data_IF_833944493279
#
_entry.id   IF_833944493279
#
_cell.length_a   1.000
_cell.length_b   1.000
_cell.length_c   1.000
_cell.angle_alpha   90.00
_cell.angle_beta   90.00
_cell.angle_gamma   90.00
#
_symmetry.space_group_name_H-M   'P 1'
#
loop_
_entity.id
_entity.type
_entity.pdbx_description
1 polymer ?
#
# COMPACT_ATOMS: atom_id res chain seq x y z
N UNK A 1 15.06 12.63 -5.97
CA UNK A 1 16.77 12.79 -6.27
C UNK A 1 16.29 11.48 -7.22
N UNK A 2 16.66 11.15 -8.54
CA UNK A 2 16.42 9.71 -9.38
C UNK A 2 18.05 9.57 -9.19
N UNK A 3 17.95 7.88 -8.94
CA UNK A 3 19.19 7.50 -8.79
C UNK A 3 19.49 6.22 -10.04
N UNK A 4 18.35 5.90 -10.54
CA UNK A 4 18.28 4.89 -12.00
C UNK A 4 17.93 5.53 -12.82
N UNK A 5 17.73 5.19 -14.13
CA UNK A 5 18.07 5.49 -15.43
C UNK A 5 17.98 4.75 -16.54
N UNK A 6 17.01 4.39 -18.02
CA UNK A 6 17.47 3.37 -18.54
C UNK A 6 18.37 4.33 -19.59
N UNK A 7 19.53 3.87 -20.53
CA UNK A 7 20.33 3.87 -21.11
C UNK A 7 19.00 4.02 -22.80
N UNK A 8 20.21 4.44 -23.44
CA UNK A 8 19.58 4.70 -25.13
C UNK A 8 19.12 3.19 -25.44
N UNK A 9 20.02 2.17 -24.97
CA UNK A 9 19.70 0.76 -25.13
C UNK A 9 18.53 -0.25 -24.73
N UNK A 10 18.17 0.71 -23.23
CA UNK A 10 16.88 0.17 -22.59
C UNK A 10 17.69 -0.26 -21.70
N UNK A 11 19.04 -0.30 -21.67
CA UNK A 11 19.63 -1.07 -20.19
C UNK A 11 19.18 -0.36 -19.18
N UNK A 12 18.79 -0.79 -17.89
CA UNK A 12 18.94 0.21 -16.76
C UNK A 12 20.47 0.09 -15.72
N UNK A 13 20.45 1.74 -15.84
CA UNK A 13 21.82 2.19 -15.11
C UNK A 13 21.70 2.72 -13.78
N UNK A 14 22.44 2.77 -13.01
CA UNK A 14 22.07 3.02 -11.47
C UNK A 14 23.34 4.57 -11.93
N UNK A 15 23.03 5.60 -11.45
CA UNK A 15 23.61 7.07 -11.53
C UNK A 15 25.54 7.08 -10.90
N UNK A 16 25.72 5.95 -10.30
CA UNK A 16 27.45 6.03 -9.96
C UNK A 16 28.02 4.53 -11.13
N UNK A 17 27.22 4.53 -12.19
CA UNK A 17 27.70 3.46 -12.97
C UNK A 17 27.36 4.68 -14.58
N UNK A 18 27.11 5.53 -14.46
CA UNK A 18 26.00 6.41 -15.76
C UNK A 18 27.71 7.34 -15.56
N UNK A 19 27.32 7.88 -17.34
CA UNK A 19 28.67 8.83 -17.51
C UNK A 19 28.21 9.99 -17.71
N UNK A 20 28.82 10.72 -17.56
CA UNK A 20 28.71 12.13 -17.98
C UNK A 20 28.66 12.96 -19.45
N UNK A 21 27.58 14.05 -19.60
CA UNK A 21 27.63 13.62 -21.05
C UNK A 21 26.59 13.42 -21.84
N UNK A 22 25.87 11.31 -21.35
CA UNK A 22 25.32 11.28 -22.09
C UNK A 22 23.81 11.59 -21.65
N UNK A 23 22.97 10.78 -22.60
CA UNK A 23 21.57 10.97 -22.51
C UNK A 23 21.24 9.62 -22.05
N UNK A 24 19.94 10.05 -20.91
CA UNK A 24 19.38 9.04 -20.52
C UNK A 24 18.00 8.97 -20.51
N UNK A 25 17.45 8.33 -20.63
CA UNK A 25 15.61 7.93 -20.50
C UNK A 25 15.10 7.62 -19.10
N UNK A 26 13.88 8.18 -18.78
CA UNK A 26 13.32 7.77 -17.60
C UNK A 26 12.62 6.91 -17.59
N UNK A 27 12.83 6.49 -16.73
CA UNK A 27 11.53 5.05 -16.32
C UNK A 27 9.93 5.34 -16.04
N UNK A 28 9.70 6.28 -15.85
CA UNK A 28 8.13 6.95 -15.74
C UNK A 28 7.85 7.23 -16.98
N UNK A 29 8.54 8.64 -17.62
CA UNK A 29 8.03 9.27 -18.18
C UNK A 29 8.41 9.01 -20.05
N UNK A 30 9.46 8.10 -20.09
CA UNK A 30 10.28 7.97 -20.78
C UNK A 30 11.24 9.11 -21.54
N UNK A 31 11.05 10.33 -20.31
CA UNK A 31 11.72 11.85 -20.96
C UNK A 31 13.06 11.51 -20.80
N UNK A 32 13.95 12.80 -21.21
CA UNK A 32 15.45 12.28 -21.59
C UNK A 32 16.20 13.04 -20.13
N UNK A 33 16.58 12.47 -19.61
CA UNK A 33 17.71 12.67 -18.43
C UNK A 33 18.78 12.67 -18.65
N UNK A 34 19.47 13.73 -17.87
CA UNK A 34 20.99 13.98 -17.65
C UNK A 34 22.00 13.71 -16.66
N UNK A 35 22.72 12.83 -16.45
CA UNK A 35 23.26 12.77 -15.08
C UNK A 35 24.37 13.84 -14.38
N UNK A 36 24.16 14.27 -13.05
CA UNK A 36 24.60 15.17 -12.53
C UNK A 36 25.32 14.40 -11.45
N UNK A 37 26.84 14.68 -10.91
CA UNK A 37 27.56 14.71 -9.91
C UNK A 37 28.41 15.54 -9.80
N UNK A 38 28.66 15.18 -8.27
CA UNK A 38 29.99 16.26 -8.27
C UNK A 38 31.05 15.97 -7.07
N UNK A 39 32.04 16.54 -6.33
CA UNK A 39 32.73 15.71 -5.01
C UNK A 39 31.83 16.11 -3.57
N UNK A 40 30.90 16.79 -3.77
CA UNK A 40 29.67 16.77 -2.48
C UNK A 40 28.57 16.65 -2.88
N UNK A 41 28.20 15.96 -4.57
CA UNK A 41 27.23 15.35 -4.38
C UNK A 41 26.83 14.11 -4.52
N UNK A 42 25.65 13.17 -4.15
CA UNK A 42 25.41 12.16 -4.92
C UNK A 42 24.89 12.07 -6.36
N UNK A 43 25.38 11.52 -7.23
CA UNK A 43 25.49 11.00 -8.35
C UNK A 43 23.93 10.47 -8.73
N UNK A 44 23.25 11.51 -9.25
CA UNK A 44 21.88 11.29 -9.52
C UNK A 44 21.32 11.94 -10.99
N UNK A 45 20.11 11.21 -11.36
CA UNK A 45 19.53 11.77 -12.79
C UNK A 45 18.54 12.72 -12.25
N UNK A 46 18.81 13.86 -12.98
CA UNK A 46 17.94 14.78 -13.44
C UNK A 46 17.25 15.51 -15.20
N UNK A 47 15.70 15.25 -15.15
CA UNK A 47 15.38 15.66 -16.36
C UNK A 47 16.11 17.01 -16.89
N UNK A 48 16.12 17.58 -18.23
CA UNK A 48 16.36 18.57 -18.67
C UNK A 48 14.97 19.31 -18.68
N UNK A 49 15.56 20.81 -19.20
CA UNK A 49 14.29 21.58 -18.47
C UNK A 49 12.93 21.37 -19.23
N UNK A 50 11.66 21.45 -18.56
CA UNK A 50 10.43 21.22 -19.12
C UNK A 50 9.72 20.22 -19.58
N UNK A 51 10.23 19.18 -18.38
CA UNK A 51 9.62 17.28 -18.02
C UNK A 51 8.32 18.30 -17.21
N UNK A 52 7.29 17.99 -17.56
CA UNK A 52 6.29 17.56 -16.16
C UNK A 52 6.03 15.75 -15.82
N UNK A 53 7.31 15.40 -15.27
CA UNK A 53 7.53 14.16 -15.33
C UNK A 53 6.80 13.79 -13.50
N UNK A 54 5.57 13.21 -13.38
CA UNK A 54 5.87 13.08 -11.82
C UNK A 54 6.95 12.70 -10.97
N UNK A 55 7.91 12.01 -11.34
CA UNK A 55 9.14 11.71 -10.28
C UNK A 55 10.05 12.62 -10.69
N UNK A 56 9.94 13.96 -11.25
CA UNK A 56 11.18 15.22 -11.38
C UNK A 56 10.51 15.58 -9.92
N UNK A 57 12.25 15.35 -8.77
CA UNK A 57 12.35 15.95 -7.84
C UNK A 57 11.96 15.55 -6.70
N UNK A 58 11.91 14.25 -6.16
CA UNK A 58 11.41 13.34 -4.74
C UNK A 58 11.75 14.55 -3.94
N UNK A 59 11.01 15.13 -3.07
CA UNK A 59 10.82 15.80 -2.14
C UNK A 59 11.68 15.19 -0.60
N UNK A 60 12.39 16.03 0.50
CA UNK A 60 12.84 15.80 1.46
C UNK A 60 11.54 14.80 2.39
N UNK A 61 10.39 15.28 2.23
CA UNK A 61 9.35 14.47 2.62
C UNK A 61 9.03 13.18 1.82
N UNK A 62 9.16 13.09 0.43
CA UNK A 62 9.38 11.58 0.24
C UNK A 62 10.45 10.55 0.40
N UNK A 63 11.56 11.39 0.81
CA UNK A 63 12.64 10.97 0.86
C UNK A 63 12.53 9.96 2.48
N UNK A 64 12.22 10.91 3.27
CA UNK A 64 12.03 10.90 5.30
C UNK A 64 11.04 9.56 5.42
N UNK A 65 10.01 9.58 4.31
CA UNK A 65 8.84 8.15 4.01
C UNK A 65 9.06 7.23 4.11
N UNK A 66 10.16 7.57 2.73
CA UNK A 66 10.75 6.15 2.32
C UNK A 66 11.89 5.66 3.38
N UNK A 67 12.63 5.81 4.08
CA UNK A 67 13.87 6.13 4.92
C UNK A 67 12.57 5.16 6.56
N UNK A 68 11.96 5.77 6.55
CA UNK A 68 11.04 5.66 7.50
C UNK A 68 9.90 4.29 7.91
N UNK A 69 9.56 4.20 6.49
CA UNK A 69 9.07 2.60 6.12
C UNK A 69 9.98 1.90 6.27
N UNK A 70 11.39 1.92 5.53
CA UNK A 70 12.52 0.60 5.99
C UNK A 70 12.73 0.60 7.54
N UNK A 71 12.82 1.61 8.00
CA UNK A 71 13.29 1.63 9.30
C UNK A 71 11.93 0.69 9.70
N UNK A 72 10.92 0.99 9.97
CA UNK A 72 9.93 0.58 10.29
C UNK A 72 10.02 -1.39 10.40
N UNK A 73 10.09 -1.92 8.84
CA UNK A 73 9.78 -3.04 8.52
C UNK A 73 11.24 -3.63 8.98
N UNK A 74 12.55 -2.91 9.77
CA UNK A 74 13.55 -3.77 10.44
C UNK A 74 13.10 -5.12 11.34
N UNK A 75 13.71 -6.43 11.24
CA UNK A 75 15.19 -6.72 10.25
C UNK A 75 14.77 -7.29 8.92
N UNK A 76 13.70 -7.25 8.67
CA UNK A 76 13.13 -7.97 7.00
C UNK A 76 13.99 -7.20 5.98
N UNK A 77 14.34 -7.97 5.00
CA UNK A 77 15.10 -7.09 3.83
C UNK A 77 14.15 -6.31 3.04
N UNK A 78 14.54 -4.83 3.65
CA UNK A 78 13.45 -4.09 2.61
C UNK A 78 14.44 -2.95 1.67
N UNK A 79 14.26 -2.63 0.73
CA UNK A 79 15.03 -1.88 -0.58
C UNK A 79 14.58 -0.26 -1.06
N UNK A 80 14.92 0.49 -0.76
CA UNK A 80 14.64 1.58 -0.77
C UNK A 80 14.83 1.99 -2.79
N UNK A 81 13.68 2.38 -3.47
CA UNK A 81 14.27 2.38 -5.05
C UNK A 81 14.44 1.26 -5.48
N UNK A 82 13.94 0.59 -5.28
CA UNK A 82 14.42 -1.26 -5.87
C UNK A 82 13.58 -1.16 -7.29
N UNK A 83 14.94 -1.26 -8.38
CA UNK A 83 14.26 -1.62 -9.89
C UNK A 83 13.69 -2.46 -10.00
N UNK A 84 12.68 -3.08 -10.70
CA UNK A 84 12.21 -3.86 -11.39
C UNK A 84 11.92 -3.83 -12.73
N UNK A 85 13.08 -4.24 -13.43
CA UNK A 85 13.53 -4.18 -14.87
C UNK A 85 12.21 -4.38 -16.26
N UNK A 86 12.10 -6.04 -16.15
CA UNK A 86 10.69 -6.58 -16.18
C UNK A 86 9.77 -5.89 -16.70
N UNK A 87 9.09 -4.88 -15.90
CA UNK A 87 7.92 -3.93 -15.70
C UNK A 87 8.52 -2.73 -16.23
N UNK A 88 9.54 -2.24 -15.63
CA UNK A 88 10.51 -1.13 -16.25
C UNK A 88 9.82 0.27 -15.06
N UNK A 89 9.91 -0.40 -13.66
CA UNK A 89 9.44 0.18 -12.62
C UNK A 89 10.39 0.55 -11.93
N UNK A 90 10.54 1.56 -11.15
CA UNK A 90 11.36 1.77 -9.69
C UNK A 90 10.54 2.17 -8.37
N UNK A 91 10.24 0.69 -7.84
CA UNK A 91 9.38 0.79 -6.60
C UNK A 91 10.52 1.52 -5.73
N UNK A 92 9.27 2.99 -4.81
CA UNK A 92 9.90 3.69 -4.11
C UNK A 92 10.37 2.61 -2.62
N UNK A 93 9.73 1.68 -1.93
CA UNK A 93 10.32 0.50 -1.59
C UNK A 93 9.48 -0.79 -1.76
N UNK A 94 10.17 -1.82 -1.49
CA UNK A 94 10.09 -2.96 -1.96
C UNK A 94 10.34 -3.96 -0.74
N UNK A 95 9.42 -4.83 0.01
CA UNK A 95 9.45 -5.59 0.82
C UNK A 95 9.34 -6.86 0.06
N UNK A 96 10.13 -7.66 0.00
CA UNK A 96 10.13 -9.21 -1.13
C UNK A 96 9.76 -9.92 -0.16
N UNK A 97 9.86 -10.57 1.16
CA UNK A 97 9.60 -11.28 1.68
C UNK A 97 8.03 -11.74 1.96
N UNK A 98 7.07 -10.05 2.06
CA UNK A 98 5.92 -10.44 2.04
C UNK A 98 5.63 -10.07 0.30
N UNK A 99 6.10 -9.74 -0.28
CA UNK A 99 5.71 -9.26 -1.80
C UNK A 99 5.05 -8.21 -1.92
N UNK A 100 5.50 -7.18 -1.03
CA UNK A 100 4.80 -5.64 -1.32
C UNK A 100 5.56 -5.14 -1.51
N UNK A 101 5.01 -3.87 -2.18
CA UNK A 101 5.59 -2.37 -2.90
C UNK A 101 4.96 -1.23 -2.17
N UNK A 102 5.51 -0.68 -1.50
CA UNK A 102 4.83 0.94 -1.08
C UNK A 102 5.11 1.92 -2.00
N UNK A 103 4.50 2.05 -2.57
CA UNK A 103 4.53 3.53 -3.40
C UNK A 103 3.95 4.70 -2.88
N UNK A 104 4.86 5.73 -2.74
CA UNK A 104 4.67 7.19 -1.91
C UNK A 104 4.32 8.22 -2.83
N UNK A 105 3.05 8.84 -2.75
CA UNK A 105 2.48 9.87 -3.38
C UNK A 105 2.34 11.29 -2.50
N UNK A 106 3.19 11.93 -3.14
CA UNK A 106 3.06 13.78 -2.63
C UNK A 106 2.57 14.25 -3.72
N UNK A 107 2.70 14.49 -4.94
CA UNK A 107 2.64 14.83 -6.11
C UNK A 107 1.76 14.43 -6.54
N UNK A 108 0.55 15.20 -7.21
CA UNK A 108 -0.68 14.73 -8.43
C UNK A 108 -0.14 13.54 -9.22
N UNK A 109 -0.84 12.97 -9.17
CA UNK A 109 -0.82 11.53 -9.97
C UNK A 109 -2.21 11.38 -10.63
N UNK A 110 -2.38 10.77 -12.21
CA UNK A 110 -3.81 10.34 -12.99
C UNK A 110 -3.92 9.10 -12.39
N UNK A 111 -5.40 9.01 -11.95
CA UNK A 111 -6.18 6.97 -12.09
C UNK A 111 -5.49 6.59 -12.79
N UNK A 112 -5.24 6.83 -14.34
CA UNK A 112 -4.82 5.59 -15.18
C UNK A 112 -3.20 5.52 -14.55
N UNK A 113 -2.31 6.18 -14.08
CA UNK A 113 -0.55 5.69 -13.69
C UNK A 113 -0.94 5.09 -12.54
N UNK A 114 -2.02 5.34 -11.71
CA UNK A 114 -2.00 4.58 -10.37
C UNK A 114 -2.53 3.04 -10.69
N UNK A 115 -3.80 2.76 -11.27
CA UNK A 115 -3.76 1.66 -12.69
C UNK A 115 -3.20 0.80 -12.92
N UNK A 116 -2.00 1.18 -14.10
CA UNK A 116 -0.91 0.71 -14.85
C UNK A 116 0.40 0.60 -13.65
N UNK A 117 0.53 1.16 -12.42
CA UNK A 117 1.46 0.85 -11.65
C UNK A 117 0.97 -0.39 -10.91
N UNK A 118 -0.43 -0.45 -10.82
CA UNK A 118 -0.70 -1.56 -9.70
C UNK A 118 -0.89 -3.02 -10.35
N UNK A 119 -1.20 -2.83 -11.61
CA UNK A 119 -1.06 -3.60 -13.13
C UNK A 119 0.22 -4.41 -13.43
N UNK A 120 1.27 -3.60 -13.63
CA UNK A 120 2.97 -3.67 -13.45
C UNK A 120 3.19 -4.17 -12.20
N UNK A 121 3.21 -4.14 -11.00
CA UNK A 121 3.34 -5.26 -9.81
C UNK A 121 2.32 -5.94 -9.92
N UNK A 122 1.36 -5.67 -10.11
CA UNK A 122 0.94 -7.14 -10.24
C UNK A 122 1.19 -8.54 -11.22
N UNK A 123 2.27 -8.14 -12.28
CA UNK A 123 2.68 -8.75 -13.04
C UNK A 123 3.67 -9.55 -12.76
N UNK A 124 4.60 -9.23 -11.55
CA UNK A 124 5.86 -9.62 -11.49
C UNK A 124 5.58 -10.02 -9.65
N UNK A 125 4.41 -10.01 -9.43
CA UNK A 125 3.75 -11.11 -8.23
C UNK A 125 3.76 -10.21 -6.77
N UNK A 126 3.41 -9.10 -6.63
CA UNK A 126 3.74 -8.38 -5.79
C UNK A 126 2.62 -7.25 -5.69
N UNK A 127 1.99 -7.09 -4.33
CA UNK A 127 1.13 -6.47 -4.16
C UNK A 127 1.36 -4.80 -3.66
N UNK A 128 0.57 -3.60 -4.28
CA UNK A 128 0.89 -2.23 -4.11
C UNK A 128 0.30 -1.72 -2.32
N UNK A 129 0.91 -1.26 -1.64
CA UNK A 129 0.28 -0.40 -0.53
C UNK A 129 0.84 1.28 -1.24
N UNK A 130 -0.37 1.71 -1.14
CA UNK A 130 0.07 3.58 -1.31
C UNK A 130 0.15 4.04 -0.19
N UNK A 131 1.03 4.81 -0.12
CA UNK A 131 1.31 5.86 1.41
C UNK A 131 1.22 7.51 0.47
N UNK A 132 -0.28 7.79 1.04
CA UNK A 132 -0.49 9.06 0.28
C UNK A 132 -0.22 10.48 1.45
N UNK A 133 0.35 11.14 1.08
CA UNK A 133 0.56 11.95 1.80
C UNK A 133 -0.78 13.28 1.58
N UNK A 134 -1.04 13.71 3.44
CA UNK A 134 -2.45 13.77 3.29
C UNK A 134 -2.25 15.78 3.59
N UNK A 135 -1.28 16.53 2.86
CA UNK A 135 -1.47 17.73 2.40
C UNK A 135 -1.44 18.06 1.23
N UNK A 136 -1.92 16.98 0.56
CA UNK A 136 -2.04 16.53 -1.05
C UNK A 136 -3.74 15.94 -1.04
N UNK A 137 -3.68 14.49 -0.28
CA UNK A 137 -4.48 13.85 -0.28
C UNK A 137 -5.31 13.90 1.01
N UNK A 138 -6.28 12.66 1.44
CA UNK A 138 -7.65 12.86 2.32
C UNK A 138 -8.08 14.71 2.31
N UNK A 139 -7.76 15.26 1.40
CA UNK A 139 -8.68 16.48 1.48
C UNK A 139 -10.28 16.55 1.51
N UNK A 140 -10.54 17.56 1.73
CA UNK A 140 -12.35 17.69 1.19
C UNK A 140 -12.46 17.14 -0.07
N UNK A 141 -11.93 17.84 -0.94
CA UNK A 141 -12.67 16.78 -2.39
C UNK A 141 -11.56 15.96 -2.63
N UNK A 142 -11.82 14.61 -3.00
CA UNK A 142 -10.82 13.89 -3.51
C UNK A 142 -10.31 14.02 -4.78
N UNK A 143 -8.85 13.63 -4.72
CA UNK A 143 -8.82 13.48 -6.41
C UNK A 143 -9.34 12.08 -7.12
N UNK A 144 -9.45 12.11 -8.51
CA UNK A 144 -9.28 10.81 -8.99
C UNK A 144 -8.74 9.44 -9.07
N UNK A 145 -7.19 10.24 -8.55
CA UNK A 145 -6.45 8.66 -8.22
C UNK A 145 -6.84 8.41 -6.85
N UNK A 146 -7.32 9.36 -5.68
CA UNK A 146 -7.96 8.85 -4.34
C UNK A 146 -9.35 8.16 -4.48
N UNK A 147 -10.07 8.25 -5.06
CA UNK A 147 -11.41 7.76 -5.83
C UNK A 147 -10.98 6.49 -6.20
N UNK A 148 -9.88 6.29 -7.45
CA UNK A 148 -9.95 5.03 -7.55
C UNK A 148 -9.20 3.94 -6.82
N UNK A 149 -8.26 4.58 -5.81
CA UNK A 149 -7.48 3.69 -4.77
C UNK A 149 -8.69 3.36 -3.64
N UNK A 150 -9.65 3.65 -3.30
CA UNK A 150 -10.64 2.95 -2.66
C UNK A 150 -10.70 1.79 -2.25
N UNK A 151 -10.76 1.19 -3.62
CA UNK A 151 -10.79 -0.32 -3.86
C UNK A 151 -9.58 -0.80 -3.70
N UNK A 152 -8.19 -0.32 -3.76
CA UNK A 152 -7.02 -0.68 -3.54
C UNK A 152 -6.27 -0.25 -2.24
N UNK A 153 -5.24 -1.05 -1.58
CA UNK A 153 -4.90 -1.11 -0.07
C UNK A 153 -3.94 0.37 -0.29
N UNK A 154 -4.54 1.54 0.79
CA UNK A 154 -3.98 2.91 0.77
C UNK A 154 -3.79 3.45 2.15
N UNK A 155 -3.06 3.93 2.76
CA UNK A 155 -3.11 4.92 3.81
C UNK A 155 -2.56 6.19 3.96
N UNK A 156 -2.80 6.85 4.88
CA UNK A 156 -1.91 8.23 5.07
C UNK A 156 -0.90 8.65 5.18
N UNK A 157 -0.47 9.52 5.61
CA UNK A 157 0.98 10.10 6.15
C UNK A 157 1.04 11.83 6.31
N UNK A 158 1.51 12.38 7.17
CA UNK A 158 1.93 13.81 7.54
C UNK A 158 3.18 14.00 7.80
N UNK A 159 3.94 12.77 7.38
CA UNK A 159 5.57 12.99 7.57
C UNK A 159 6.30 14.60 7.04
N UNK A 160 6.62 15.32 8.07
CA UNK A 160 7.05 16.59 7.54
C UNK A 160 8.44 16.81 6.99
N UNK A 161 8.72 17.90 6.82
CA UNK A 161 10.68 17.52 6.08
C UNK A 161 11.66 17.18 6.60
N UNK A 162 10.88 17.27 7.70
CA UNK A 162 12.20 16.86 9.49
C UNK A 162 12.14 15.07 9.45
N UNK A 163 11.33 14.40 8.94
CA UNK A 163 10.69 13.28 9.53
C UNK A 163 9.94 12.63 10.33
N UNK A 164 9.55 13.88 11.17
CA UNK A 164 8.53 13.97 12.02
C UNK A 164 7.21 13.32 11.72
N UNK A 165 6.42 12.79 11.73
CA UNK A 165 4.90 12.55 11.47
C UNK A 165 4.58 10.88 12.24
N UNK A 166 3.18 10.50 11.38
CA UNK A 166 2.37 8.96 11.31
C UNK A 166 2.24 8.52 10.31
N UNK A 167 2.26 7.11 10.01
CA UNK A 167 1.27 6.68 9.47
C UNK A 167 0.26 6.63 10.09
N UNK A 168 -0.83 6.52 9.38
CA UNK A 168 -2.51 6.42 9.80
C UNK A 168 -3.43 5.95 8.79
N UNK A 169 -4.69 5.21 9.44
CA UNK A 169 -5.36 4.82 7.98
C UNK A 169 -6.88 5.60 8.80
N UNK A 170 -7.30 6.49 7.24
CA UNK A 170 -8.71 7.55 8.31
C UNK A 170 -9.61 6.70 6.94
N UNK A 171 -10.70 6.36 7.29
CA UNK A 171 -11.98 6.39 6.56
C UNK A 171 -13.10 7.61 6.36
N UNK A 172 -13.09 7.46 4.96
CA UNK A 172 -14.41 8.78 4.93
C UNK A 172 -15.84 8.25 4.36
N UNK A 173 -16.59 9.00 4.83
CA UNK A 173 -17.97 8.82 3.74
C UNK A 173 -17.91 9.65 2.60
N UNK A 174 -17.96 9.19 1.19
CA UNK A 174 -17.60 9.88 -0.09
C UNK A 174 -18.99 10.17 -0.48
N UNK A 175 -19.90 11.44 -1.07
CA UNK A 175 -20.47 11.79 -2.04
C UNK A 175 -20.21 12.49 -3.20
N UNK A 176 -20.42 12.25 -4.36
CA UNK A 176 -20.14 12.53 -5.59
C UNK A 176 -18.68 13.44 -5.43
N UNK A 177 -17.54 12.55 -5.26
CA UNK A 177 -16.05 12.51 -4.64
C UNK A 177 -15.94 14.03 -3.51
N UNK A 178 -16.66 14.25 -2.85
CA UNK A 178 -16.77 14.76 -1.31
C UNK A 178 -16.80 14.01 0.16
N UNK A 179 -15.78 14.52 0.55
CA UNK A 179 -15.82 13.79 1.73
C UNK A 179 -16.66 14.34 3.03
N UNK A 180 -17.88 13.73 3.17
CA UNK A 180 -18.52 14.05 4.14
C UNK A 180 -19.06 13.84 5.21
N UNK A 181 -17.64 12.88 5.75
CA UNK A 181 -17.37 12.46 7.20
C UNK A 181 -16.67 11.99 7.41
N UNK A 182 -15.39 11.56 7.95
CA UNK A 182 -14.04 10.93 8.43
C UNK A 182 -14.55 10.10 9.73
N UNK A 183 -14.06 8.96 9.73
CA UNK A 183 -13.53 8.59 11.31
C UNK A 183 -12.52 9.49 11.69
N UNK A 184 -12.00 8.72 13.32
CA UNK A 184 -10.76 9.61 13.51
C UNK A 184 -9.44 9.03 12.58
N UNK A 185 -8.57 9.62 13.01
CA UNK A 185 -7.02 8.68 12.62
C UNK A 185 -6.32 7.80 13.08
N UNK A 186 -6.23 6.49 12.91
CA UNK A 186 -6.49 5.06 13.47
C UNK A 186 -4.58 4.93 13.17
N UNK A 187 -4.07 5.91 13.97
CA UNK A 187 -2.15 4.81 13.76
C UNK A 187 -1.96 3.35 13.55
N UNK A 188 -1.22 3.54 12.34
CA UNK A 188 -1.18 2.07 12.62
C UNK A 188 0.83 1.70 11.88
N UNK A 189 0.62 0.37 11.90
CA UNK A 189 1.96 -0.24 12.44
C UNK A 189 2.70 -1.36 11.42
N UNK A 190 3.37 -0.74 10.50
CA UNK A 190 3.79 -0.95 8.95
C UNK A 190 4.20 -2.76 9.26
N UNK A 191 4.83 -3.22 10.56
CA UNK A 191 5.20 -4.21 10.67
C UNK A 191 3.85 -5.10 10.88
N UNK A 192 3.25 -5.32 10.98
CA UNK A 192 1.68 -5.91 11.34
C UNK A 192 1.18 -5.75 10.06
N UNK A 193 1.44 -5.91 9.00
CA UNK A 193 0.96 -6.05 7.59
C UNK A 193 0.58 -7.38 7.67
N UNK A 194 -0.68 -7.78 7.40
CA UNK A 194 -1.16 -9.08 7.46
C UNK A 194 -2.39 -9.22 5.93
N UNK A 195 -2.19 -10.66 5.46
CA UNK A 195 -3.45 -10.63 4.78
C UNK A 195 -4.62 -10.83 5.12
N UNK A 196 -5.63 -10.27 5.09
CA UNK A 196 -7.59 -10.12 5.34
C UNK A 196 -8.23 -11.33 4.68
N UNK A 197 -7.42 -12.46 6.30
CA UNK A 197 -8.27 -13.61 6.25
C UNK A 197 -9.78 -13.55 6.87
N UNK A 198 -10.24 -12.72 7.52
CA UNK A 198 -11.65 -12.57 7.86
C UNK A 198 -11.86 -11.09 7.68
N UNK A 199 -13.01 -11.11 6.84
CA UNK A 199 -13.44 -9.52 6.76
C UNK A 199 -14.68 -9.38 7.40
N UNK A 200 -14.60 -8.35 8.32
CA UNK A 200 -15.35 -7.58 9.01
C UNK A 200 -16.78 -7.25 8.72
N UNK A 201 -17.66 -7.44 9.23
CA UNK A 201 -18.84 -7.35 8.95
C UNK A 201 -19.21 -5.61 8.47
N UNK A 202 -18.79 -5.31 9.31
CA UNK A 202 -18.85 -4.00 9.23
C UNK A 202 -18.13 -2.67 8.39
N UNK A 203 -16.71 -3.63 7.89
CA UNK A 203 -16.29 -3.11 7.19
C UNK A 203 -16.77 -2.39 5.96
N UNK A 204 -16.35 -1.03 5.30
CA UNK A 204 -16.69 -0.41 3.67
C UNK A 204 -16.97 -1.70 2.67
N UNK A 205 -18.31 -1.69 2.05
CA UNK A 205 -17.82 -2.39 0.74
C UNK A 205 -16.27 -2.17 -0.27
N UNK A 206 -15.41 -1.29 -0.40
CA UNK A 206 -15.01 -0.88 -1.15
C UNK A 206 -12.95 -1.37 -0.70
N UNK A 207 -13.58 -1.37 0.88
CA UNK A 207 -12.35 -1.89 1.94
C UNK A 207 -12.33 -3.61 1.67
N UNK A 208 -13.76 -3.84 1.25
CA UNK A 208 -13.53 -5.79 1.12
C UNK A 208 -12.82 -6.19 0.16
N UNK A 209 -12.70 -5.03 -0.78
CA UNK A 209 -11.72 -6.16 -1.99
C UNK A 209 -10.23 -5.96 -1.29
N UNK A 210 -10.25 -5.33 -0.19
CA UNK A 210 -8.54 -5.50 0.12
C UNK A 210 -7.90 -6.59 0.39
N UNK A 211 -6.85 -7.10 0.04
CA UNK A 211 -6.47 -8.35 0.47
C UNK A 211 -5.43 -8.58 1.77
N UNK A 212 -5.14 -6.93 2.32
CA UNK A 212 -4.20 -6.88 3.02
C UNK A 212 -5.25 -5.86 4.37
N UNK A 213 -3.89 -5.89 5.65
CA UNK A 213 -4.88 -5.18 6.31
C UNK A 213 -3.44 -4.87 6.86
N UNK A 214 -3.21 -3.95 7.91
CA UNK A 214 -2.06 -3.15 8.56
C UNK A 214 -2.53 -2.85 10.17
N UNK A 215 -2.18 -3.01 11.20
CA UNK A 215 -2.12 -3.40 12.55
C UNK A 215 -2.28 -1.75 12.77
N UNK A 216 -3.30 -1.44 13.74
CA UNK A 216 -4.44 -0.33 13.80
C UNK A 216 -4.71 -0.08 12.36
N UNK A 217 -5.29 -0.24 11.41
CA UNK A 217 -6.04 0.07 10.41
C UNK A 217 -7.52 0.05 11.17
N UNK A 218 -8.31 0.19 10.20
CA UNK A 218 -10.26 0.43 10.51
C UNK A 218 -10.80 -1.30 11.05
N UNK A 219 -10.01 -2.23 10.00
CA UNK A 219 -10.44 -3.60 10.52
C UNK A 219 -9.77 -3.94 11.98
N UNK A 220 -9.16 -3.82 12.45
CA UNK A 220 -8.42 -3.52 13.70
C UNK A 220 -9.56 -3.00 14.43
N UNK A 221 -10.37 -2.00 14.11
CA UNK A 221 -11.30 -1.71 15.22
C UNK A 221 -12.90 -2.04 15.41
N UNK A 222 -13.10 -2.53 13.96
CA UNK A 222 -13.93 -3.60 14.11
C UNK A 222 -14.36 -4.90 14.81
N UNK A 223 -15.40 -5.28 14.86
CA UNK A 223 -15.37 -6.80 15.41
C UNK A 223 -15.86 -7.71 14.10
N UNK A 224 -14.93 -8.32 14.72
CA UNK A 224 -14.84 -9.71 13.59
C UNK A 224 -16.28 -10.49 13.56
N UNK A 225 -16.46 -11.23 12.65
CA UNK A 225 -18.05 -12.15 12.20
C UNK A 225 -18.07 -13.04 13.49
N UNK A 226 -18.51 -13.15 14.46
CA UNK A 226 -18.66 -14.31 15.45
C UNK A 226 -19.24 -15.22 14.96
N UNK A 227 -18.51 -16.37 15.30
CA UNK A 227 -18.43 -17.60 14.25
C UNK A 227 -20.10 -18.15 15.34
N UNK A 228 -20.86 -18.09 14.79
CA UNK A 228 -22.44 -18.96 15.12
C UNK A 228 -21.70 -20.05 15.26
N UNK A 229 -21.22 -20.69 16.48
CA UNK A 229 -21.27 -22.12 17.21
C UNK A 229 -23.01 -22.77 16.29
N UNK A 230 -22.86 -23.81 15.27
CA UNK A 230 -24.25 -24.65 14.76
C UNK A 230 -24.58 -24.60 16.15
N UNK A 231 -26.31 -24.04 16.63
CA UNK A 231 -26.79 -24.15 17.73
C UNK A 231 -26.76 -26.02 17.70
N UNK A 232 -26.39 -26.76 18.72
CA UNK A 232 -26.68 -28.29 18.84
C UNK A 232 -28.06 -28.46 18.62
N UNK A 233 -28.75 -28.36 17.59
CA UNK A 233 -30.01 -29.04 18.31
C UNK A 233 -30.45 -30.01 19.05
N UNK A 234 -30.82 -29.64 20.44
CA UNK A 234 -30.79 -30.50 21.65
C UNK A 234 -32.10 -31.45 20.71
N UNK A 235 -31.52 -32.74 20.75
CA UNK A 235 -32.01 -33.69 20.34
C UNK A 235 -33.43 -33.94 21.41
N UNK A 236 -34.18 -33.46 21.97
CA UNK A 236 -35.69 -33.83 23.46
C UNK A 236 -35.50 -34.86 23.62
N UNK A 237 -33.92 -35.63 25.16
CA UNK A 237 -33.87 -36.32 25.59
C UNK A 237 -35.57 -36.84 26.60
N UNK A 238 -36.38 -37.04 25.59
CA UNK A 238 -37.75 -37.39 26.55
C UNK A 238 -38.27 -38.81 25.63
N UNK A 239 -38.28 -39.64 27.01
CA UNK A 239 -38.78 -40.90 26.69
C UNK A 239 -38.26 -41.96 25.86
N UNK A 240 -37.13 -42.48 26.63
CA UNK A 240 -37.12 -43.88 26.56
C UNK A 240 -36.89 -44.65 28.11
N UNK A 241 -38.24 -44.51 28.86
CA UNK A 241 -38.51 -44.84 29.71
C UNK A 241 -39.64 -45.50 29.92
N UNK A 242 -39.90 -46.40 28.47
CA UNK A 242 -41.62 -47.43 29.20
C UNK A 242 -41.32 -49.12 28.42
N UNK A 243 -40.30 -49.67 28.82
CA UNK A 243 -39.95 -51.37 28.73
C UNK A 243 -39.31 -51.96 29.90
N UNK A 244 -39.49 -51.21 31.04
CA UNK A 244 -38.86 -52.10 32.12
C UNK A 244 -40.02 -52.49 33.51
N UNK A 245 -41.13 -52.53 32.88
CA UNK A 245 -42.22 -52.61 33.67
C UNK A 245 -43.11 -53.61 32.53
N UNK A 246 -42.86 -54.80 32.54
CA UNK A 246 -43.41 -55.85 32.19
C UNK A 246 -42.84 -57.32 31.95
N UNK A 247 -41.80 -57.18 33.50
CA UNK A 247 -41.58 -58.76 33.54
C UNK A 247 -41.62 -58.65 35.05
N UNK A 248 -42.48 -58.52 35.68
CA UNK A 248 -43.23 -59.18 37.22
C UNK A 248 -44.87 -59.39 37.09
N UNK A 249 -44.87 -60.33 36.19
CA UNK A 249 -45.91 -61.06 35.81
C UNK A 249 -45.81 -62.61 35.65
N UNK A 250 -45.30 -62.88 35.74
CA UNK A 250 -45.28 -64.65 35.71
C UNK A 250 -44.71 -65.82 36.87
N UNK A 251 -45.16 -65.90 37.74
CA UNK A 251 -45.44 -66.97 39.01
C UNK A 251 -47.08 -66.73 39.83
#
# INVERSE_FOLDING_TARGET
>A
MQIYAFSKTRVLIAAHDAHTGEDYLCSECQGRLRLREGKWRRPHFYHLKGSDCPSSGKSLIHLHTQYLIQKNLFPDPVFLEKPFPEIRRIADVAWPAKKIVFEIQYSPISAEEVRSRNLDYQKVGYQVVWILHDSRFNQHRLTEAELFLQTSPHYFTNINRFGEGIFYDQHAHISHNIRIGRSPRFAIRLQGLTPLKQVPRQLPEERKTWKIRIEGDLSYHLPLPSYKKKKRRRIPLIRLLYHSLLEKTTS
#
